data_IF_126278094094
#
_entry.id   IF_126278094094
#
_cell.length_a   1.000
_cell.length_b   1.000
_cell.length_c   1.000
_cell.angle_alpha   90.00
_cell.angle_beta   90.00
_cell.angle_gamma   90.00
#
_symmetry.space_group_name_H-M   'P 1'
#
loop_
_entity.id
_entity.type
_entity.pdbx_description
1 polymer ?
#
# COMPACT_ATOMS: atom_id res chain seq x y z
N UNK A 1 -4.49 5.57 -12.41
CA UNK A 1 -4.93 4.39 -12.51
C UNK A 1 -4.79 3.84 -10.89
N UNK A 2 -6.02 3.68 -10.59
CA UNK A 2 -5.35 2.66 -9.56
C UNK A 2 -5.07 1.30 -9.52
N UNK A 3 -4.13 0.60 -8.07
CA UNK A 3 -3.37 -0.04 -8.18
C UNK A 3 -5.07 -1.31 -7.72
N UNK A 4 -5.24 -2.19 -8.80
CA UNK A 4 -5.64 -3.38 -8.57
C UNK A 4 -5.05 -4.42 -7.81
N UNK A 5 -6.21 -5.20 -6.27
CA UNK A 5 -6.08 -6.46 -5.92
C UNK A 5 -6.92 -6.67 -6.30
N UNK A 6 -7.03 -7.90 -6.62
CA UNK A 6 -7.32 -9.65 -6.90
C UNK A 6 -7.61 -10.24 -5.52
N UNK A 7 -8.73 -10.55 -5.45
CA UNK A 7 -8.65 -11.45 -4.40
C UNK A 7 -8.49 -13.54 -4.86
N UNK A 8 -7.98 -14.25 -3.67
CA UNK A 8 -8.39 -13.94 -2.12
C UNK A 8 -7.12 -13.78 -1.61
N UNK A 9 -5.91 -13.18 -2.38
CA UNK A 9 -4.53 -13.21 -1.65
C UNK A 9 -3.99 -12.04 -2.14
N UNK A 10 -4.04 -11.02 -3.16
CA UNK A 10 -3.24 -10.04 -3.75
C UNK A 10 -3.67 -8.92 -2.34
N UNK A 11 -2.51 -8.41 -2.16
CA UNK A 11 -2.15 -7.36 -0.91
C UNK A 11 -0.84 -6.29 -0.89
N UNK A 12 -1.46 -5.62 -0.14
CA UNK A 12 0.38 -4.57 -0.17
C UNK A 12 0.27 -4.86 1.45
N UNK A 13 1.68 -4.13 1.47
CA UNK A 13 2.73 -4.61 2.91
C UNK A 13 3.53 -3.22 3.12
N UNK A 14 4.05 -2.97 4.14
CA UNK A 14 4.42 -2.25 4.40
C UNK A 14 5.55 -2.67 5.38
N UNK A 15 6.54 -2.35 5.30
CA UNK A 15 8.27 -2.90 5.86
C UNK A 15 9.11 -1.70 6.52
N UNK A 16 8.82 -1.13 7.86
CA UNK A 16 9.51 -0.58 8.63
C UNK A 16 11.35 -1.26 8.20
N UNK A 17 11.94 -0.32 7.46
CA UNK A 17 13.20 -1.02 7.29
C UNK A 17 14.46 -0.32 8.36
N UNK A 18 13.99 0.72 8.60
CA UNK A 18 15.08 1.42 9.57
C UNK A 18 13.92 2.49 10.43
N UNK A 19 13.99 3.39 11.59
CA UNK A 19 13.43 4.01 12.36
C UNK A 19 12.48 3.26 13.37
N UNK A 20 11.74 4.27 14.06
CA UNK A 20 11.19 3.85 15.15
C UNK A 20 9.31 3.32 15.06
N UNK A 21 8.99 4.40 13.96
CA UNK A 21 7.30 4.05 13.50
C UNK A 21 7.02 5.19 12.68
N UNK A 22 5.96 4.82 11.61
CA UNK A 22 5.91 5.40 10.71
C UNK A 22 4.10 5.21 11.01
N UNK A 23 3.17 6.36 10.28
CA UNK A 23 1.79 6.45 10.29
C UNK A 23 1.46 6.14 8.81
N UNK A 24 0.48 5.00 8.49
CA UNK A 24 0.12 4.70 7.24
C UNK A 24 -1.47 4.64 6.96
N UNK A 25 -2.16 5.75 5.72
CA UNK A 25 -3.61 5.79 5.84
C UNK A 25 -3.27 5.06 4.62
N UNK A 26 -4.31 4.24 4.09
CA UNK A 26 -4.94 3.84 2.79
C UNK A 26 -6.33 4.27 2.21
N UNK A 27 -6.05 4.57 1.49
CA UNK A 27 -7.61 5.30 0.85
C UNK A 27 -7.75 3.65 -0.45
N UNK A 28 -9.11 3.04 -0.38
CA UNK A 28 -9.38 2.41 -0.84
C UNK A 28 -10.99 2.29 -1.60
N UNK A 29 -11.37 1.62 -2.75
CA UNK A 29 -12.54 1.34 -3.03
C UNK A 29 -12.91 -0.30 -3.35
N UNK A 30 -14.11 -1.09 -3.09
CA UNK A 30 -14.61 -2.24 -4.00
C UNK A 30 -14.93 -2.08 -5.35
N UNK A 31 -14.35 -2.85 -5.98
CA UNK A 31 -15.05 -3.38 -7.71
C UNK A 31 -15.26 -4.40 -7.80
N UNK A 32 -16.30 -4.46 -8.52
CA UNK A 32 -16.73 -5.75 -8.71
C UNK A 32 -15.59 -6.25 -9.66
N UNK A 33 -15.33 -7.80 -9.73
CA UNK A 33 -14.78 -8.61 -10.30
C UNK A 33 -15.18 -7.83 -11.68
N UNK A 34 -13.51 -8.47 -12.67
CA UNK A 34 -13.89 -8.58 -14.06
C UNK A 34 -14.68 -7.19 -14.92
N UNK A 35 -14.36 -5.96 -14.33
CA UNK A 35 -15.00 -5.01 -14.70
C UNK A 35 -16.55 -4.35 -14.13
N UNK A 36 -17.08 -4.85 -13.98
CA UNK A 36 -18.74 -4.88 -13.14
C UNK A 36 -19.00 -2.89 -13.03
N UNK A 37 -19.53 -2.52 -13.12
CA UNK A 37 -19.57 -0.98 -13.15
C UNK A 37 -19.81 -0.75 -12.09
N UNK A 38 -19.26 0.23 -11.05
CA UNK A 38 -19.55 0.97 -9.70
C UNK A 38 -18.38 0.93 -8.74
N UNK A 39 -17.09 1.02 -8.67
CA UNK A 39 -16.59 2.00 -7.13
C UNK A 39 -17.68 1.80 -6.08
N UNK A 40 -17.55 1.08 -5.19
CA UNK A 40 -18.00 1.16 -3.49
C UNK A 40 -18.00 2.49 -3.32
N UNK A 41 -18.59 2.69 -1.84
CA UNK A 41 -18.24 3.51 -1.00
C UNK A 41 -16.31 3.77 -0.81
N UNK A 42 -15.91 4.58 -0.66
CA UNK A 42 -14.45 5.12 -0.66
C UNK A 42 -14.40 4.64 1.29
N UNK A 43 -13.01 3.68 1.06
CA UNK A 43 -12.64 3.09 2.82
C UNK A 43 -11.62 3.49 2.57
N UNK A 44 -10.85 4.15 4.06
CA UNK A 44 -9.56 4.28 4.66
C UNK A 44 -9.32 2.97 5.63
N UNK A 45 -7.66 3.01 5.84
CA UNK A 45 -7.44 2.17 6.96
C UNK A 45 -6.31 2.48 7.04
N UNK A 46 -6.20 2.88 8.67
CA UNK A 46 -5.29 3.49 9.30
C UNK A 46 -4.18 3.03 10.12
N UNK A 47 -2.97 2.77 10.00
CA UNK A 47 -1.57 1.74 10.65
C UNK A 47 -0.96 2.52 10.87
N UNK A 48 -0.35 1.81 11.91
CA UNK A 48 0.90 2.40 12.45
C UNK A 48 1.62 0.90 12.74
N UNK A 49 2.97 1.43 11.69
CA UNK A 49 4.32 0.80 12.18
C UNK A 49 5.22 0.64 12.98
N UNK A 50 5.80 0.06 13.46
CA UNK A 50 6.63 -0.22 14.81
C UNK A 50 8.20 -0.71 14.41
N UNK A 51 8.81 -0.07 15.02
CA UNK A 51 10.30 -1.48 15.24
C UNK A 51 10.09 -2.22 15.79
N UNK A 52 9.17 -2.47 16.56
CA UNK A 52 8.73 -4.51 17.62
C UNK A 52 8.07 -4.61 16.41
N UNK A 53 6.94 -4.17 15.13
CA UNK A 53 6.03 -4.42 14.44
C UNK A 53 6.52 -4.42 13.05
N UNK A 54 7.49 -4.43 12.35
CA UNK A 54 8.19 -3.83 11.20
C UNK A 54 7.30 -4.33 9.98
N UNK A 55 6.48 -4.98 9.91
CA UNK A 55 5.52 -5.55 8.84
C UNK A 55 4.36 -5.62 8.95
N UNK A 56 3.27 -4.60 8.19
CA UNK A 56 2.21 -4.45 8.76
C UNK A 56 1.54 -4.30 7.50
N UNK A 57 0.29 -5.41 7.40
CA UNK A 57 -0.88 -5.38 6.48
C UNK A 57 -1.20 -3.81 5.93
N UNK A 58 -1.44 -3.53 4.66
CA UNK A 58 -1.98 -2.20 4.56
C UNK A 58 -3.54 -2.28 4.33
N UNK A 59 -3.43 -3.41 3.20
CA UNK A 59 -4.97 -3.51 2.73
C UNK A 59 -4.54 -4.79 1.62
N UNK A 60 -5.55 -5.93 1.67
CA UNK A 60 -6.01 -7.11 1.09
C UNK A 60 -7.40 -6.84 0.54
N UNK A 61 -7.37 -7.86 -0.82
CA UNK A 61 -8.07 -8.11 -1.62
C UNK A 61 -9.32 -9.61 -0.90
N UNK A 62 -10.32 -9.49 -0.65
CA UNK A 62 -11.32 -10.87 -0.51
C UNK A 62 -11.51 -11.11 0.98
N UNK A 63 -11.15 -9.80 1.81
CA UNK A 63 -11.74 -9.88 3.20
C UNK A 63 -13.06 -9.75 3.18
N UNK A 64 -13.17 -8.53 2.72
CA UNK A 64 -14.78 -8.12 2.60
C UNK A 64 -15.70 -9.14 1.72
N UNK A 65 -15.27 -9.53 0.63
CA UNK A 65 -16.17 -10.23 -0.37
C UNK A 65 -15.10 -11.12 -1.37
N UNK A 66 -14.96 -12.23 -1.46
CA UNK A 66 -14.40 -12.78 -2.34
C UNK A 66 -14.07 -12.45 -3.72
N UNK A 67 -15.97 -12.09 -3.98
CA UNK A 67 -16.12 -11.50 -5.81
C UNK A 67 -15.49 -10.03 -5.76
N UNK A 68 -15.33 -9.02 -4.73
CA UNK A 68 -14.50 -7.94 -4.90
C UNK A 68 -13.38 -7.67 -5.60
N UNK A 69 -13.01 -7.09 -6.32
CA UNK A 69 -11.51 -6.35 -6.35
C UNK A 69 -11.66 -5.41 -5.64
N UNK A 70 -9.94 -4.84 -4.90
CA UNK A 70 -9.65 -3.76 -4.47
C UNK A 70 -9.06 -2.92 -4.80
N UNK A 71 -9.82 -1.46 -5.15
CA UNK A 71 -9.01 -0.60 -5.30
C UNK A 71 -8.50 0.39 -5.30
N UNK A 72 -6.76 0.15 -5.02
CA UNK A 72 -5.88 0.93 -3.99
C UNK A 72 -6.05 2.92 -5.14
N UNK A 73 -6.71 3.78 -4.07
CA UNK A 73 -6.28 5.06 -5.04
C UNK A 73 -5.40 5.96 -3.87
N UNK A 74 -4.55 5.69 -2.76
CA UNK A 74 -4.00 6.51 -2.61
C UNK A 74 -3.12 6.25 -1.16
N UNK A 75 -2.12 6.57 -0.97
CA UNK A 75 -1.26 5.92 0.29
C UNK A 75 -0.78 6.85 0.87
N UNK A 76 -0.60 7.40 2.30
CA UNK A 76 -0.39 8.29 2.83
C UNK A 76 0.73 8.05 4.18
N UNK A 77 2.30 7.95 3.81
CA UNK A 77 3.57 7.48 4.82
C UNK A 77 3.74 8.71 5.55
N UNK A 78 3.65 8.87 7.05
CA UNK A 78 4.12 9.94 7.63
C UNK A 78 4.91 9.47 8.66
N UNK A 79 6.13 10.33 8.88
CA UNK A 79 7.24 9.85 9.92
C UNK A 79 6.76 10.63 10.73
N UNK A 80 6.01 10.45 12.11
CA UNK A 80 6.27 11.42 13.16
C UNK A 80 7.16 11.44 14.50
N UNK A 81 7.61 10.80 13.82
CA UNK A 81 9.37 11.29 14.56
C UNK A 81 10.44 11.96 14.34
N UNK A 82 11.36 12.31 15.40
CA UNK A 82 12.44 13.21 15.03
C UNK A 82 13.45 12.02 14.52
N UNK A 83 13.60 11.10 13.97
CA UNK A 83 14.27 10.50 13.18
C UNK A 83 14.32 10.42 11.78
N UNK A 84 15.73 11.19 11.12
CA UNK A 84 15.74 11.30 9.68
C UNK A 84 15.49 10.12 9.10
N UNK A 85 16.53 9.20 9.90
CA UNK A 85 16.96 7.46 8.89
C UNK A 85 15.47 6.95 9.02
N UNK A 86 14.34 7.46 8.24
CA UNK A 86 13.15 6.34 8.74
C UNK A 86 13.02 5.46 7.15
N UNK A 87 13.52 4.50 6.99
CA UNK A 87 13.27 3.59 6.01
C UNK A 87 12.27 2.57 5.53
N UNK A 88 11.25 3.18 4.70
CA UNK A 88 9.71 2.05 3.92
C UNK A 88 9.88 1.39 2.82
N UNK A 89 9.73 0.31 3.22
CA UNK A 89 9.56 -0.76 1.98
C UNK A 89 7.94 -0.87 1.72
N UNK A 90 7.50 -0.64 1.17
CA UNK A 90 6.16 -1.40 -0.04
C UNK A 90 6.40 -2.08 -0.59
N UNK A 91 5.73 -3.48 -0.87
CA UNK A 91 5.99 -4.77 -1.40
C UNK A 91 4.02 -4.75 -1.47
N UNK A 92 4.15 -5.46 -2.61
CA UNK A 92 2.68 -5.94 -3.55
C UNK A 92 2.97 -7.50 -3.64
N UNK A 93 1.94 -8.77 -2.62
CA UNK A 93 1.96 -9.64 -3.37
C UNK A 93 0.64 -9.54 -4.22
N UNK A 94 1.28 -10.24 -5.54
CA UNK A 94 0.47 -10.88 -6.49
C UNK A 94 1.12 -12.53 -6.97
N UNK A 95 -0.10 -13.17 -7.71
CA UNK A 95 -0.36 -14.46 -8.08
C UNK A 95 -0.76 -14.47 -9.71
N UNK A 96 0.80 -14.98 -10.47
CA UNK A 96 0.17 -15.00 -11.49
C UNK A 96 -1.16 -16.00 -11.69
N UNK A 97 -2.01 -15.22 -12.17
CA UNK A 97 -3.44 -16.75 -12.59
C UNK A 97 -3.86 -15.55 -14.03
N UNK A 98 -4.88 -15.92 -14.07
CA UNK A 98 -5.78 -15.02 -15.33
C UNK A 98 -5.80 -13.61 -15.47
N UNK A 99 -5.47 -13.39 -14.08
CA UNK A 99 -5.57 -11.34 -13.94
C UNK A 99 -4.28 -10.88 -14.56
N UNK A 100 -3.13 -11.90 -14.26
CA UNK A 100 -2.04 -11.97 -13.96
C UNK A 100 -0.97 -13.11 -15.16
N UNK A 101 -1.35 -12.75 -16.22
CA UNK A 101 -0.86 -13.88 -17.37
C UNK A 101 0.49 -14.52 -17.56
N UNK A 102 1.26 -13.15 -17.53
CA UNK A 102 2.56 -13.22 -17.85
C UNK A 102 3.41 -13.52 -16.59
N UNK A 103 4.75 -13.45 -17.13
CA UNK A 103 5.40 -14.19 -15.83
C UNK A 103 5.56 -12.27 -14.62
N UNK A 104 5.17 -12.68 -13.48
CA UNK A 104 5.97 -11.45 -12.99
C UNK A 104 7.00 -10.96 -12.60
N UNK A 105 7.33 -10.19 -12.52
CA UNK A 105 8.56 -9.63 -11.97
C UNK A 105 9.47 -9.70 -11.04
N UNK A 106 8.71 -10.86 -9.97
CA UNK A 106 9.14 -10.60 -8.90
C UNK A 106 8.81 -12.29 -8.37
N UNK A 107 9.94 -12.58 -7.19
CA UNK A 107 10.52 -13.89 -6.83
C UNK A 107 9.33 -14.13 -5.82
N UNK A 108 8.52 -15.07 -5.54
CA UNK A 108 7.73 -15.89 -4.47
C UNK A 108 6.43 -14.71 -4.31
N UNK A 109 6.33 -14.44 -5.73
CA UNK A 109 4.83 -13.66 -5.64
C UNK A 109 4.82 -11.99 -4.95
N UNK A 110 6.27 -12.14 -4.50
CA UNK A 110 6.40 -10.34 -4.09
C UNK A 110 6.76 -9.57 -5.08
N UNK A 111 6.32 -8.41 -5.13
CA UNK A 111 6.51 -7.11 -6.04
C UNK A 111 7.12 -6.21 -5.09
N UNK A 112 8.48 -5.37 -5.06
CA UNK A 112 8.85 -4.28 -4.44
C UNK A 112 8.14 -2.92 -5.26
N UNK A 113 7.20 -2.28 -4.69
CA UNK A 113 6.58 -1.11 -5.33
C UNK A 113 7.73 0.13 -5.07
N UNK A 114 8.15 0.22 -4.03
CA UNK A 114 8.79 1.40 -3.19
C UNK A 114 9.70 1.38 -2.12
N UNK A 115 10.93 1.78 -1.89
CA UNK A 115 12.13 2.06 -0.99
C UNK A 115 12.46 3.01 -1.00
N UNK A 116 12.22 3.23 0.42
CA UNK A 116 11.86 5.16 0.73
C UNK A 116 12.53 5.30 1.48
N UNK A 117 13.46 7.07 1.96
CA UNK A 117 13.51 7.71 3.26
C UNK A 117 12.41 8.64 3.64
N UNK A 118 12.31 8.77 4.42
CA UNK A 118 10.88 9.55 5.17
C UNK A 118 11.57 10.40 6.19
N UNK A 119 11.63 11.79 5.59
CA UNK A 119 12.69 12.42 7.18
C UNK A 119 11.63 12.69 8.21
N UNK A 120 11.92 12.92 9.38
CA UNK A 120 11.39 13.67 10.38
C UNK A 120 10.05 14.56 9.61
N UNK A 121 8.62 13.98 10.45
CA UNK A 121 7.78 15.35 9.91
C UNK A 121 7.99 15.01 8.32
N UNK A 122 7.87 14.23 7.61
CA UNK A 122 7.65 14.25 6.36
C UNK A 122 6.56 13.20 6.17
N UNK A 123 5.47 13.60 5.43
CA UNK A 123 4.88 12.39 4.46
C UNK A 123 5.05 12.15 3.12
N UNK A 124 4.92 11.08 2.62
CA UNK A 124 4.93 10.34 0.98
C UNK A 124 3.73 10.65 1.07
N UNK A 125 3.11 11.00 -0.02
CA UNK A 125 2.08 10.79 -0.60
C UNK A 125 2.30 10.05 -1.85
N UNK A 126 1.12 8.60 -2.61
CA UNK A 126 1.08 7.88 -3.31
C UNK A 126 0.01 8.22 -4.00
N UNK A 127 0.14 8.43 -5.11
CA UNK A 127 -1.03 8.28 -5.61
C UNK A 127 -1.23 7.44 -7.35
N UNK A 128 -1.58 6.63 -7.58
CA UNK A 128 -1.36 5.66 -8.23
C UNK A 128 -1.57 6.61 -9.79
N UNK A 129 -0.28 6.07 -10.40
CA UNK A 129 -0.33 6.75 -12.16
C UNK A 129 0.49 8.33 -11.64
N UNK A 130 0.42 8.82 -10.65
CA UNK A 130 0.72 10.18 -10.31
C UNK A 130 2.52 10.51 -9.96
N UNK A 131 3.22 11.15 -9.77
CA UNK A 131 4.57 11.37 -8.96
C UNK A 131 4.48 10.94 -7.61
N UNK A 132 5.28 10.47 -7.23
CA UNK A 132 5.25 10.47 -5.77
C UNK A 132 5.10 11.88 -4.98
N UNK A 133 4.94 12.43 -4.54
CA UNK A 133 4.86 13.78 -3.62
C UNK A 133 5.15 13.08 -2.76
N UNK A 134 6.23 14.51 -1.75
CA UNK A 134 6.56 14.45 -0.27
C UNK A 134 6.30 15.69 0.32
N UNK A 135 5.77 15.84 1.15
CA UNK A 135 5.03 16.78 1.96
C UNK A 135 6.06 16.72 3.04
N UNK A 136 6.40 18.41 3.51
CA UNK A 136 7.28 18.14 4.72
C UNK A 136 6.40 19.17 5.78
N UNK A 137 5.62 18.97 7.33
CA UNK A 137 4.91 19.83 7.95
C UNK A 137 5.68 19.97 8.90
N UNK A 138 6.26 21.90 8.68
CA UNK A 138 6.88 22.35 9.62
C UNK A 138 6.32 22.40 10.88
N UNK A 139 6.63 22.10 11.99
CA UNK A 139 6.08 22.00 13.11
C UNK A 139 6.58 23.11 13.97
#
# INVERSE_FOLDING_TARGET
MPIILHPPEERIEAVLLVGQMLNVIVDYSYVHNHGGAGAGDAHNNHIQITASNPIQLLVRAGVFDPTYDVAVTGLWIHNPTEIDNTIVRLRMFAIQDEHHPDPLPCSNGWLDMLQRQIKKHETLIIVPGAQVQVLTVSS
#
